data_IF_445779414419
#
_entry.id   IF_445779414419
#
_cell.length_a   1.000
_cell.length_b   1.000
_cell.length_c   1.000
_cell.angle_alpha   90.00
_cell.angle_beta   90.00
_cell.angle_gamma   90.00
#
_symmetry.space_group_name_H-M   'P 1'
#
loop_
_entity.id
_entity.type
_entity.pdbx_description
1 polymer ?
#
# COMPACT_ATOMS: atom_id res chain seq x y z
N UNK A 1 25.37 20.78 18.31
CA UNK A 1 23.55 20.83 17.51
C UNK A 1 23.95 21.14 16.02
N UNK A 2 24.99 21.95 15.65
CA UNK A 2 24.59 21.76 14.13
C UNK A 2 25.72 20.75 13.11
N UNK A 3 26.93 20.31 13.54
CA UNK A 3 27.30 19.02 13.28
C UNK A 3 26.94 18.02 13.43
N UNK A 4 25.72 17.63 14.60
CA UNK A 4 24.90 16.26 14.41
C UNK A 4 23.83 15.59 13.39
N UNK A 5 23.26 17.60 13.25
CA UNK A 5 22.53 17.66 12.60
C UNK A 5 23.43 17.59 10.64
N UNK A 6 24.05 17.94 10.84
CA UNK A 6 25.12 17.84 9.47
C UNK A 6 25.74 16.32 9.10
N UNK A 7 26.07 15.65 9.95
CA UNK A 7 25.98 14.22 9.64
C UNK A 7 24.91 13.31 9.74
N UNK A 8 24.14 13.70 10.49
CA UNK A 8 22.87 13.09 10.24
C UNK A 8 21.98 13.14 8.67
N UNK A 9 22.11 14.45 8.70
CA UNK A 9 21.45 14.63 6.72
C UNK A 9 22.69 13.49 6.23
N UNK A 10 23.65 13.89 6.14
CA UNK A 10 24.58 13.16 5.19
C UNK A 10 24.11 11.53 4.95
N UNK A 11 24.25 10.91 6.30
CA UNK A 11 23.39 9.62 6.43
C UNK A 11 22.27 9.32 5.88
N UNK A 12 21.38 10.62 6.30
CA UNK A 12 20.06 9.68 5.20
C UNK A 12 20.08 9.86 3.92
N UNK A 13 20.83 11.49 3.49
CA UNK A 13 20.98 11.31 1.89
C UNK A 13 21.52 9.77 1.70
N UNK A 14 22.67 9.57 2.00
CA UNK A 14 23.22 8.33 1.44
C UNK A 14 22.40 7.17 1.41
N UNK A 15 21.44 7.11 2.52
CA UNK A 15 20.41 5.77 3.03
C UNK A 15 19.57 6.02 1.70
N UNK A 16 19.00 7.69 1.66
CA UNK A 16 18.39 7.37 0.47
C UNK A 16 18.47 7.43 -0.85
N UNK A 17 19.81 7.97 -1.35
CA UNK A 17 19.98 7.14 -2.66
C UNK A 17 20.41 5.95 -2.48
N UNK A 18 21.37 5.00 -2.20
CA UNK A 18 21.23 3.94 -1.95
C UNK A 18 19.99 2.86 -2.31
N UNK A 19 18.56 3.63 -1.33
CA UNK A 19 17.67 2.91 -1.57
C UNK A 19 17.02 2.84 -3.32
N UNK A 20 16.99 4.49 -3.53
CA UNK A 20 16.63 4.70 -5.21
C UNK A 20 17.41 4.57 -6.18
N UNK A 21 18.83 3.66 -6.21
CA UNK A 21 19.38 3.47 -7.16
C UNK A 21 19.26 1.85 -7.18
N UNK A 22 18.91 1.39 -5.76
CA UNK A 22 18.29 0.12 -5.69
C UNK A 22 17.32 -0.89 -6.18
N UNK A 23 16.12 0.11 -5.67
CA UNK A 23 14.39 -0.05 -5.74
C UNK A 23 13.99 0.90 -6.71
N UNK A 24 14.78 1.29 -7.44
CA UNK A 24 14.45 2.02 -8.87
C UNK A 24 14.30 1.10 -9.70
N UNK A 25 15.23 0.57 -9.55
CA UNK A 25 15.62 -0.34 -11.21
C UNK A 25 15.24 -1.86 -10.75
N UNK A 26 13.94 -2.05 -10.06
CA UNK A 26 14.02 -3.25 -9.50
C UNK A 26 12.98 -4.03 -10.91
N UNK A 27 12.02 -2.77 -11.56
CA UNK A 27 11.00 -2.93 -12.27
C UNK A 27 11.79 -3.33 -13.87
N UNK A 28 12.78 -2.57 -13.98
CA UNK A 28 13.45 -2.94 -15.65
C UNK A 28 14.39 -3.70 -14.77
N UNK A 29 15.06 -4.46 -13.67
CA UNK A 29 15.87 -5.67 -13.80
C UNK A 29 15.07 -6.91 -13.58
N UNK A 30 14.11 -7.21 -13.17
CA UNK A 30 12.99 -7.64 -13.94
C UNK A 30 12.62 -8.30 -15.23
N UNK A 31 12.50 -6.86 -15.96
CA UNK A 31 12.13 -7.16 -17.39
C UNK A 31 13.58 -7.38 -17.91
N UNK A 32 14.45 -6.91 -17.70
CA UNK A 32 15.72 -7.91 -18.26
C UNK A 32 15.94 -9.73 -17.96
N UNK A 33 15.88 -9.59 -17.09
CA UNK A 33 15.72 -11.52 -16.67
C UNK A 33 14.88 -11.55 -17.23
N UNK A 34 13.56 -11.30 -17.38
CA UNK A 34 12.77 -12.01 -18.29
C UNK A 34 12.61 -12.16 -19.97
N UNK A 35 13.54 -11.02 -20.84
CA UNK A 35 14.50 -10.93 -21.99
C UNK A 35 15.27 -11.96 -21.64
N UNK A 36 16.33 -12.03 -20.89
CA UNK A 36 17.60 -13.11 -20.81
C UNK A 36 17.31 -14.61 -20.58
N UNK A 37 16.04 -14.32 -20.21
CA UNK A 37 15.66 -15.84 -19.89
C UNK A 37 14.74 -16.40 -21.31
N UNK A 38 14.12 -15.51 -21.90
CA UNK A 38 13.35 -15.63 -23.10
C UNK A 38 14.34 -15.65 -24.43
N UNK A 39 15.51 -15.57 -24.08
CA UNK A 39 16.50 -15.89 -25.13
C UNK A 39 17.54 -16.65 -25.53
N UNK A 40 17.02 -17.55 -23.70
CA UNK A 40 17.77 -18.68 -23.60
C UNK A 40 16.66 -20.02 -24.45
N UNK A 41 17.22 -20.89 -24.89
CA UNK A 41 16.28 -21.78 -25.73
C UNK A 41 15.70 -22.94 -23.96
N UNK A 42 14.57 -23.68 -24.38
CA UNK A 42 14.15 -24.21 -23.72
C UNK A 42 14.29 -25.78 -23.48
N UNK A 43 14.73 -26.17 -24.62
CA UNK A 43 14.97 -27.84 -25.19
C UNK A 43 16.74 -27.94 -25.26
N UNK A 44 17.07 -27.01 -24.72
CA UNK A 44 18.39 -27.21 -24.51
C UNK A 44 19.56 -28.46 -23.59
N UNK A 45 19.75 -29.52 -24.08
CA UNK A 45 19.82 -30.55 -23.47
C UNK A 45 21.65 -29.92 -22.63
N UNK A 46 22.29 -28.89 -23.08
CA UNK A 46 23.86 -28.99 -22.38
C UNK A 46 23.85 -27.81 -21.14
N UNK A 47 24.43 -29.22 -20.36
CA UNK A 47 24.54 -28.50 -18.66
C UNK A 47 24.51 -27.18 -18.70
N UNK A 48 25.29 -26.16 -18.84
CA UNK A 48 26.11 -25.28 -19.18
C UNK A 48 24.59 -24.34 -19.45
N UNK A 49 23.78 -24.27 -20.21
CA UNK A 49 22.71 -23.84 -20.88
C UNK A 49 22.04 -23.62 -19.55
N UNK A 50 21.46 -24.78 -19.33
CA UNK A 50 20.64 -25.46 -18.14
C UNK A 50 20.88 -24.55 -16.77
N UNK A 51 22.15 -24.73 -16.49
CA UNK A 51 22.47 -23.92 -15.39
C UNK A 51 22.82 -23.11 -14.96
N UNK A 52 22.96 -21.83 -16.68
CA UNK A 52 22.66 -20.51 -16.74
C UNK A 52 21.07 -19.96 -16.52
N UNK A 53 20.00 -20.88 -17.08
CA UNK A 53 18.68 -21.04 -17.17
C UNK A 53 17.88 -20.32 -15.61
N UNK A 54 18.92 -21.90 -14.88
CA UNK A 54 18.15 -21.41 -13.20
C UNK A 54 18.73 -20.77 -12.70
N UNK A 55 19.98 -20.47 -13.13
CA UNK A 55 20.05 -18.66 -12.09
C UNK A 55 19.82 -17.90 -12.26
N UNK A 56 19.40 -17.63 -13.73
CA UNK A 56 18.44 -16.26 -14.34
C UNK A 56 17.23 -16.28 -13.31
N UNK A 57 16.65 -17.32 -13.64
CA UNK A 57 15.15 -18.20 -12.72
C UNK A 57 15.49 -18.07 -11.51
N UNK A 58 16.26 -18.17 -10.69
CA UNK A 58 16.72 -17.59 -9.13
C UNK A 58 16.58 -16.48 -9.01
N UNK A 59 17.38 -15.31 -9.75
CA UNK A 59 17.72 -14.12 -9.16
C UNK A 59 16.42 -13.52 -9.82
N UNK A 60 15.46 -13.90 -10.88
CA UNK A 60 13.99 -14.05 -11.12
C UNK A 60 13.51 -13.49 -9.82
N UNK A 61 13.13 -14.57 -9.22
CA UNK A 61 12.47 -15.03 -8.44
C UNK A 61 13.16 -14.28 -6.70
N UNK A 62 14.77 -14.03 -6.79
CA UNK A 62 14.59 -13.57 -5.64
C UNK A 62 14.30 -11.18 -6.12
N UNK A 63 14.20 -10.92 -6.97
CA UNK A 63 13.97 -9.44 -7.79
C UNK A 63 12.36 -9.35 -7.47
N UNK A 64 11.55 -10.32 -7.87
CA UNK A 64 10.45 -10.70 -7.48
C UNK A 64 10.08 -10.44 -6.02
N UNK A 65 10.72 -10.88 -5.37
CA UNK A 65 10.29 -10.65 -3.83
C UNK A 65 10.75 -9.63 -3.73
N UNK A 66 11.60 -9.09 -3.89
CA UNK A 66 11.90 -7.49 -3.27
C UNK A 66 10.89 -6.52 -4.14
N UNK A 67 10.43 -6.79 -5.36
CA UNK A 67 9.01 -6.05 -5.49
C UNK A 67 8.25 -6.32 -4.48
N UNK A 68 7.73 -7.56 -4.22
CA UNK A 68 6.66 -7.69 -3.17
C UNK A 68 6.31 -6.74 -2.01
N UNK A 69 7.85 -6.77 -1.71
CA UNK A 69 8.55 -5.90 -0.13
C UNK A 69 8.12 -4.76 -0.49
N UNK A 70 8.43 -4.11 -1.44
CA UNK A 70 8.28 -2.71 -1.75
C UNK A 70 6.79 -2.54 -1.80
N UNK A 71 6.01 -3.03 -2.89
CA UNK A 71 4.50 -3.01 -2.67
C UNK A 71 3.71 -3.14 -1.03
N UNK A 72 4.28 -3.80 -0.29
CA UNK A 72 3.69 -3.76 0.78
C UNK A 72 4.46 -2.88 1.99
N UNK A 73 5.36 -2.24 1.70
CA UNK A 73 6.09 -1.00 2.46
C UNK A 73 5.09 0.42 1.83
N UNK A 74 5.05 0.24 0.58
CA UNK A 74 4.19 1.42 0.26
C UNK A 74 3.18 1.37 0.13
N UNK A 75 2.54 0.21 0.36
CA UNK A 75 0.93 0.05 0.94
C UNK A 75 0.84 0.44 2.38
N UNK A 76 2.01 -0.01 3.33
CA UNK A 76 1.88 0.22 4.49
C UNK A 76 1.53 1.64 4.78
N UNK A 77 2.89 2.82 4.03
CA UNK A 77 2.45 3.60 4.45
C UNK A 77 1.68 4.69 3.41
N UNK A 78 0.96 4.24 2.46
CA UNK A 78 -0.32 4.81 2.19
C UNK A 78 -1.88 4.31 3.09
N UNK A 79 -1.92 3.56 3.54
CA UNK A 79 -2.72 3.15 4.94
C UNK A 79 -2.56 3.86 6.04
N UNK A 80 -0.93 4.27 6.53
CA UNK A 80 -0.67 5.24 7.38
C UNK A 80 -0.90 6.99 7.02
N UNK A 81 -1.07 7.27 5.45
CA UNK A 81 -1.50 8.46 5.04
C UNK A 81 -2.93 8.74 5.11
N UNK A 82 -3.25 7.70 5.20
CA UNK A 82 -5.28 7.46 4.65
C UNK A 82 -5.64 7.23 6.01
N UNK A 83 -4.95 7.01 7.33
CA UNK A 83 -5.23 6.63 8.60
C UNK A 83 -5.41 8.23 8.93
N UNK A 84 -4.60 9.03 8.99
CA UNK A 84 -4.27 10.23 9.23
C UNK A 84 -5.88 11.37 8.71
N UNK A 85 -5.78 10.86 7.54
CA UNK A 85 -6.93 11.41 6.80
C UNK A 85 -8.34 11.40 6.99
N UNK A 86 -8.70 9.97 7.66
CA UNK A 86 -9.56 9.77 7.96
C UNK A 86 -10.10 9.77 9.95
N UNK A 87 -9.12 10.80 10.38
CA UNK A 87 -9.20 11.58 11.72
C UNK A 87 -10.80 12.08 11.73
N UNK A 88 -10.51 13.22 10.68
CA UNK A 88 -12.05 14.07 10.23
C UNK A 88 -13.11 13.53 10.42
N UNK A 89 -13.52 12.25 10.02
CA UNK A 89 -14.64 11.24 9.63
C UNK A 89 -14.87 10.82 10.95
N UNK A 90 -13.85 10.22 11.81
CA UNK A 90 -13.92 9.37 12.97
C UNK A 90 -13.94 10.79 14.47
N UNK A 91 -13.28 12.11 14.39
CA UNK A 91 -14.09 13.27 14.81
C UNK A 91 -15.70 13.08 14.62
N UNK A 92 -16.02 13.25 13.43
CA UNK A 92 -17.52 13.78 13.10
C UNK A 92 -18.25 12.60 13.38
N UNK A 93 -18.32 11.73 13.31
CA UNK A 93 -19.12 10.69 13.46
C UNK A 93 -18.98 10.57 15.47
N UNK A 94 -17.87 10.70 16.13
CA UNK A 94 -17.60 10.56 17.70
C UNK A 94 -18.19 11.89 18.05
N UNK A 95 -18.50 13.05 17.49
CA UNK A 95 -19.18 14.03 17.88
C UNK A 95 -20.81 13.97 17.38
N UNK A 96 -21.27 13.50 16.55
CA UNK A 96 -22.46 13.02 16.27
C UNK A 96 -23.37 11.99 17.09
N UNK A 97 -22.08 10.74 17.55
CA UNK A 97 -23.06 10.01 18.66
C UNK A 97 -22.56 10.85 20.13
N UNK A 98 -21.47 11.55 20.33
CA UNK A 98 -21.96 12.54 21.84
C UNK A 98 -23.20 13.39 21.66
N UNK A 99 -23.51 13.47 20.39
CA UNK A 99 -24.79 14.66 20.57
C UNK A 99 -26.07 13.80 20.56
N UNK A 100 -26.12 12.84 20.22
CA UNK A 100 -27.12 11.87 20.10
C UNK A 100 -26.97 11.23 21.81
N UNK A 101 -26.00 10.94 22.58
CA UNK A 101 -26.12 10.15 24.08
C UNK A 101 -26.52 11.27 24.77
N UNK A 102 -26.34 12.85 24.64
CA UNK A 102 -26.78 14.15 25.77
C UNK A 102 -28.26 14.17 25.02
N UNK A 103 -28.58 13.74 23.96
CA UNK A 103 -30.37 14.21 23.99
C UNK A 103 -30.88 13.27 24.28
N UNK A 104 -30.41 12.32 24.30
CA UNK A 104 -31.38 10.64 24.90
C UNK A 104 -30.59 10.26 26.55
N UNK A 105 -30.27 11.00 26.78
CA UNK A 105 -29.78 11.50 28.00
C UNK A 105 -30.54 12.41 29.20
N UNK A 106 -30.67 13.28 27.97
CA UNK A 106 -31.55 14.65 28.21
C UNK A 106 -33.65 14.45 27.96
N UNK A 107 -33.57 13.26 27.29
CA UNK A 107 -34.78 13.19 27.14
C UNK A 107 -35.96 12.36 28.17
N UNK A 108 -35.01 11.57 29.29
CA UNK A 108 -35.61 11.29 30.42
C UNK A 108 -36.27 12.23 31.28
N UNK A 109 -35.74 13.16 31.01
CA UNK A 109 -36.58 14.31 31.53
C UNK A 109 -37.37 15.37 30.26
N UNK A 110 -38.87 15.57 30.71
CA UNK A 110 -39.78 15.94 29.75
C UNK A 110 -39.78 16.03 28.54
N UNK A 111 -40.70 15.11 27.98
CA UNK A 111 -41.85 15.50 27.38
C UNK A 111 -41.66 16.48 25.43
N UNK A 112 -42.46 15.39 24.42
CA UNK A 112 -41.70 15.80 23.42
C UNK A 112 -42.21 17.33 22.59
N UNK A 113 -41.25 17.91 21.87
CA UNK A 113 -41.57 19.09 21.17
C UNK A 113 -41.28 18.87 19.72
N UNK A 114 -42.52 19.08 19.01
CA UNK A 114 -42.44 18.91 18.09
C UNK A 114 -41.07 20.24 17.18
N UNK A 115 -40.57 19.64 15.28
CA UNK A 115 -40.93 20.30 14.62
C UNK A 115 -39.47 21.01 14.64
N UNK A 116 -38.28 20.50 13.86
CA UNK A 116 -36.67 20.85 13.69
C UNK A 116 -35.81 20.17 12.35
N UNK A 117 -35.97 20.40 11.03
CA UNK A 117 -35.32 20.05 10.30
C UNK A 117 -34.08 18.91 10.35
N UNK A 118 -34.74 17.60 10.33
CA UNK A 118 -33.82 16.56 10.06
C UNK A 118 -33.11 16.78 8.56
N UNK A 119 -32.19 17.42 8.26
CA UNK A 119 -30.81 17.42 7.13
C UNK A 119 -30.63 15.50 7.61
N UNK A 120 -31.10 14.59 7.01
CA UNK A 120 -30.65 13.48 6.70
C UNK A 120 -29.26 13.90 6.29
N UNK A 121 -28.15 13.17 7.12
CA UNK A 121 -26.76 12.27 6.19
C UNK A 121 -27.47 11.59 5.52
N UNK A 122 -27.55 11.65 4.20
CA UNK A 122 -27.64 10.43 3.30
C UNK A 122 -26.71 9.33 3.21
N UNK A 123 -26.28 8.33 4.03
CA UNK A 123 -25.39 7.43 4.07
C UNK A 123 -25.63 6.60 2.64
N UNK A 124 -25.10 7.51 1.67
CA UNK A 124 -24.75 6.54 0.70
C UNK A 124 -23.11 6.12 0.51
N UNK A 125 -23.97 4.44 0.84
CA UNK A 125 -23.12 3.74 1.22
C UNK A 125 -21.28 3.19 0.70
N UNK A 126 -20.81 3.98 1.00
CA UNK A 126 -19.54 3.49 0.72
C UNK A 126 -19.71 2.25 1.14
N UNK A 127 -20.08 1.02 1.03
CA UNK A 127 -19.72 -0.63 0.42
C UNK A 127 -18.08 -0.07 0.01
N UNK A 128 -17.23 -0.18 1.24
CA UNK A 128 -16.07 -0.52 0.73
C UNK A 128 -15.77 -2.13 -0.67
N UNK A 129 -15.82 -1.60 -1.29
CA UNK A 129 -15.81 -2.96 -2.57
C UNK A 129 -14.41 -3.27 -2.34
N UNK A 130 -14.40 -4.68 -1.26
CA UNK A 130 -13.05 -5.47 -1.59
C UNK A 130 -12.48 -5.81 -2.67
N UNK A 131 -13.65 -6.18 -3.62
CA UNK A 131 -13.34 -6.97 -4.95
C UNK A 131 -12.73 -5.99 -6.14
N UNK A 132 -12.50 -4.56 -6.08
CA UNK A 132 -12.47 -3.36 -6.96
C UNK A 132 -11.10 -2.95 -6.84
N UNK A 133 -10.10 -3.25 -6.43
CA UNK A 133 -8.39 -2.88 -7.06
C UNK A 133 -8.26 -4.05 -7.11
N UNK A 134 -8.18 -5.48 -6.47
CA UNK A 134 -7.40 -6.65 -7.07
C UNK A 134 -7.75 -7.67 -7.87
N UNK A 135 -8.27 -6.73 -9.34
CA UNK A 135 -8.25 -7.71 -10.59
C UNK A 135 -7.51 -6.36 -11.67
N UNK A 136 -5.95 -6.66 -12.28
CA UNK A 136 -5.86 -7.96 -13.01
C UNK A 136 -4.45 -7.87 -13.21
N UNK A 137 -3.68 -8.53 -12.76
CA UNK A 137 -2.43 -8.98 -14.24
C UNK A 137 -1.83 -10.56 -13.11
N UNK A 138 -2.61 -11.70 -14.47
CA UNK A 138 -2.01 -12.75 -14.41
C UNK A 138 -1.74 -13.79 -13.92
N UNK A 139 -2.81 -14.51 -13.50
CA UNK A 139 -2.59 -16.07 -13.34
C UNK A 139 -2.33 -16.08 -15.09
N UNK A 140 -0.56 -16.71 -15.09
CA UNK A 140 -0.54 -17.58 -15.68
C UNK A 140 0.31 -18.90 -15.32
N UNK A 141 -0.51 -20.10 -15.14
CA UNK A 141 -0.40 -21.40 -14.61
C UNK A 141 0.44 -21.79 -16.27
N UNK A 142 1.63 -22.13 -16.18
CA UNK A 142 2.10 -23.21 -17.10
C UNK A 142 3.02 -24.01 -16.02
#
# INVERSE_FOLDING_TARGET
MVILWANFSVLVHALRSGGRETLGNIPSKINQLREELQSLPFDDVRPNIQNQRKSVLKDLAKYTNYEEELWAQRSRVNWMKARDSNTKFFHNYAKSRGWRNKVTRGVQSSRPVAGGNIRGCHSEGYLFDERKTFGTFYSVGY
#
